data_IF_531040907918
#
_entry.id   IF_531040907918
#
_cell.length_a   1.000
_cell.length_b   1.000
_cell.length_c   1.000
_cell.angle_alpha   90.00
_cell.angle_beta   90.00
_cell.angle_gamma   90.00
#
_symmetry.space_group_name_H-M   'P 1'
#
loop_
_entity.id
_entity.type
_entity.pdbx_description
1 polymer ?
#
# COMPACT_ATOMS: atom_id res chain seq x y z
N UNK A 1 -5.55 -14.04 -13.43
CA UNK A 1 -6.74 -13.02 -14.15
C UNK A 1 -7.27 -12.14 -13.70
N UNK A 2 -8.51 -12.32 -12.14
CA UNK A 2 -8.92 -10.74 -11.30
C UNK A 2 -8.31 -9.85 -10.93
N UNK A 3 -6.91 -10.20 -10.31
CA UNK A 3 -5.35 -9.01 -9.83
C UNK A 3 -5.08 -8.41 -10.95
N UNK A 4 -4.93 -9.04 -12.32
CA UNK A 4 -4.27 -8.13 -13.56
C UNK A 4 -5.63 -7.61 -13.76
N UNK A 5 -6.62 -8.00 -13.86
CA UNK A 5 -8.36 -7.14 -13.98
C UNK A 5 -8.17 -6.04 -13.07
N UNK A 6 -8.02 -6.12 -12.10
CA UNK A 6 -7.93 -5.01 -11.00
C UNK A 6 -7.04 -3.96 -11.31
N UNK A 7 -5.48 -4.64 -11.31
CA UNK A 7 -4.51 -3.85 -11.66
C UNK A 7 -5.00 -3.18 -13.36
N UNK A 8 -5.40 -3.25 -14.01
CA UNK A 8 -5.60 -2.45 -15.09
C UNK A 8 -6.58 -1.55 -15.00
N UNK A 9 -7.81 -2.03 -14.12
CA UNK A 9 -8.71 -0.71 -13.96
C UNK A 9 -7.81 0.13 -12.98
N UNK A 10 -7.43 -0.19 -11.99
CA UNK A 10 -6.74 1.05 -11.27
C UNK A 10 -5.66 1.45 -11.58
N UNK A 11 -4.81 1.16 -12.68
CA UNK A 11 -4.15 2.36 -13.40
C UNK A 11 -4.29 3.24 -13.77
N UNK A 12 -5.63 3.32 -14.34
CA UNK A 12 -6.04 4.79 -14.76
C UNK A 12 -7.16 5.86 -13.44
N UNK A 13 -6.64 4.87 -12.70
CA UNK A 13 -7.55 5.91 -11.30
C UNK A 13 -6.45 7.27 -11.07
N UNK A 14 -7.54 8.13 -10.45
CA UNK A 14 -6.59 9.62 -10.11
C UNK A 14 -5.74 8.98 -8.95
N UNK A 15 -6.15 8.00 -7.97
CA UNK A 15 -6.09 7.84 -6.45
C UNK A 15 -4.86 7.23 -6.29
N UNK A 16 -3.82 7.15 -5.80
CA UNK A 16 -2.67 6.54 -5.38
C UNK A 16 -2.62 5.21 -5.08
N UNK A 17 -2.25 4.03 -5.37
CA UNK A 17 -3.12 2.80 -5.14
C UNK A 17 -1.57 1.71 -4.71
N UNK A 18 -1.56 0.84 -3.74
CA UNK A 18 -0.92 0.01 -3.76
C UNK A 18 -1.45 -1.23 -3.52
N UNK A 19 -0.88 -2.56 -3.77
CA UNK A 19 -1.49 -3.48 -3.35
C UNK A 19 -0.05 -4.71 -2.71
N UNK A 20 0.08 -4.82 -1.28
CA UNK A 20 0.62 -5.47 -0.31
C UNK A 20 0.63 -6.78 -0.45
N UNK A 21 1.44 -7.93 -0.66
CA UNK A 21 1.12 -9.17 -0.06
C UNK A 21 1.11 -9.39 1.17
N UNK A 22 0.44 -10.47 1.77
CA UNK A 22 0.76 -9.83 3.41
C UNK A 22 1.06 -11.32 3.92
N UNK A 23 1.52 -12.72 2.79
CA UNK A 23 2.02 -13.51 3.28
C UNK A 23 3.63 -13.64 2.95
N UNK A 24 4.21 -12.94 2.57
CA UNK A 24 5.52 -12.77 2.45
C UNK A 24 6.23 -12.18 3.32
N UNK A 25 7.11 -12.62 3.72
CA UNK A 25 8.37 -11.46 4.75
C UNK A 25 8.22 -9.91 4.38
N UNK A 26 8.50 -9.76 5.44
CA UNK A 26 8.23 -8.22 5.02
C UNK A 26 7.36 -6.97 4.16
N UNK A 27 6.30 -7.89 4.16
CA UNK A 27 5.16 -6.91 3.55
C UNK A 27 5.27 -6.49 2.41
N UNK A 28 5.88 -6.78 0.93
CA UNK A 28 6.49 -5.93 -0.22
C UNK A 28 5.40 -5.83 -0.90
N UNK A 29 5.24 -4.24 -1.66
CA UNK A 29 4.05 -3.86 -2.09
C UNK A 29 4.44 -4.70 -3.51
N UNK A 30 3.45 -5.78 -4.28
CA UNK A 30 3.32 -6.38 -5.26
C UNK A 30 2.89 -5.66 -6.45
N UNK A 31 2.44 -4.59 -6.24
CA UNK A 31 1.48 -3.50 -7.63
C UNK A 31 1.44 -2.15 -6.92
N UNK A 32 1.70 -1.00 -7.57
CA UNK A 32 1.48 -0.14 -7.41
C UNK A 32 1.08 0.75 -8.98
N UNK A 33 -0.03 1.72 -9.01
CA UNK A 33 -0.39 2.57 -10.38
C UNK A 33 0.37 3.68 -10.45
N UNK A 34 0.40 4.78 -11.52
CA UNK A 34 0.70 5.89 -12.10
C UNK A 34 0.68 6.73 -10.72
N UNK A 35 -0.55 7.26 -10.79
CA UNK A 35 -1.15 7.99 -9.78
C UNK A 35 -0.14 8.27 -8.56
N UNK A 36 -0.03 6.57 -7.60
CA UNK A 36 1.18 6.09 -6.75
C UNK A 36 2.64 7.15 -6.93
N UNK A 37 3.18 6.70 -8.35
CA UNK A 37 4.69 7.38 -8.78
C UNK A 37 4.24 8.94 -8.78
N UNK A 38 3.22 9.20 -9.54
CA UNK A 38 3.11 11.03 -9.16
C UNK A 38 3.21 11.60 -7.86
N UNK A 39 2.10 10.57 -6.97
CA UNK A 39 1.79 11.13 -5.50
C UNK A 39 3.44 11.26 -4.92
N UNK A 40 4.24 10.45 -5.26
CA UNK A 40 5.60 10.31 -4.14
C UNK A 40 6.68 10.25 -4.91
N UNK A 41 6.85 10.15 -6.14
CA UNK A 41 7.47 11.01 -6.83
C UNK A 41 8.75 10.09 -7.09
N UNK A 42 8.24 8.04 -6.32
CA UNK A 42 9.07 7.26 -6.54
C UNK A 42 8.95 6.25 -8.17
N UNK A 43 9.66 5.97 -8.92
CA UNK A 43 9.55 4.57 -9.93
C UNK A 43 9.09 3.76 -9.60
N UNK A 44 8.14 2.97 -10.10
CA UNK A 44 7.58 1.69 -10.09
C UNK A 44 8.50 0.66 -9.94
N UNK A 45 9.70 0.90 -10.50
CA UNK A 45 10.86 -0.28 -10.29
C UNK A 45 11.63 -0.01 -8.01
N UNK A 46 11.19 1.18 -7.95
CA UNK A 46 11.91 1.65 -6.65
C UNK A 46 10.96 1.35 -5.43
N UNK A 47 9.46 1.29 -5.89
CA UNK A 47 8.42 0.50 -4.91
C UNK A 47 8.09 -0.38 -5.25
N UNK A 48 8.17 -1.67 -6.26
CA UNK A 48 8.33 -2.56 -5.94
C UNK A 48 9.02 -3.45 -4.97
N UNK A 49 8.25 -4.59 -4.36
CA UNK A 49 9.45 -5.37 -3.24
C UNK A 49 9.77 -5.16 -1.88
N UNK A 50 9.35 -2.90 -2.10
CA UNK A 50 9.26 -2.70 -0.40
C UNK A 50 8.31 -2.98 0.47
N UNK A 51 8.49 -2.72 1.87
CA UNK A 51 7.55 -2.02 2.37
C UNK A 51 7.03 -0.85 2.31
N UNK A 52 6.05 -0.72 2.57
CA UNK A 52 5.29 0.99 2.49
C UNK A 52 5.73 2.02 3.27
N UNK A 53 6.81 1.18 4.71
CA UNK A 53 7.30 2.17 5.45
C UNK A 53 8.49 2.89 4.95
N UNK A 54 8.46 2.63 3.67
CA UNK A 54 10.19 3.80 2.74
C UNK A 54 8.88 4.98 2.78
N UNK A 55 8.12 5.35 3.10
CA UNK A 55 7.46 6.33 3.04
C UNK A 55 7.38 7.35 4.30
N UNK A 56 8.05 6.69 5.33
CA UNK A 56 7.92 6.86 6.71
C UNK A 56 9.55 8.13 7.13
N UNK A 57 9.38 9.00 7.97
CA UNK A 57 10.57 9.79 8.22
C UNK A 57 10.41 10.03 9.69
N UNK A 58 11.92 10.96 9.91
CA UNK A 58 11.90 11.34 10.97
C UNK A 58 10.13 12.41 12.12
N UNK A 59 9.33 12.71 11.00
CA UNK A 59 8.74 13.23 11.37
C UNK A 59 6.94 13.03 11.49
N UNK A 60 7.14 11.63 11.04
CA UNK A 60 5.99 10.54 10.96
C UNK A 60 5.23 10.16 12.47
N UNK A 61 4.45 10.69 12.83
CA UNK A 61 3.47 10.23 13.42
C UNK A 61 3.81 8.67 14.16
N UNK A 62 4.52 8.56 15.20
CA UNK A 62 4.41 7.29 15.60
C UNK A 62 3.34 6.73 16.17
N UNK A 63 2.28 7.36 17.16
CA UNK A 63 0.85 6.74 17.13
C UNK A 63 0.26 6.06 15.97
N UNK A 64 0.21 6.98 15.01
CA UNK A 64 -0.22 6.51 13.66
C UNK A 64 -0.14 5.22 13.20
N UNK A 65 1.51 5.34 12.99
CA UNK A 65 2.14 3.82 12.76
C UNK A 65 1.44 2.56 13.23
N UNK A 66 2.00 3.04 14.75
CA UNK A 66 0.88 2.11 15.83
C UNK A 66 -0.52 1.75 15.26
N UNK A 67 -1.16 2.42 15.00
CA UNK A 67 -2.58 2.03 14.82
C UNK A 67 -2.77 1.44 13.46
N UNK A 68 -1.89 2.30 12.49
CA UNK A 68 -1.87 1.14 11.45
C UNK A 68 -1.12 -0.41 11.15
N UNK A 69 0.27 -0.24 12.06
CA UNK A 69 0.52 -1.69 12.37
C UNK A 69 -0.66 -2.99 13.06
N UNK A 70 -1.71 -2.15 14.21
CA UNK A 70 -2.92 -2.76 14.38
C UNK A 70 -3.27 -3.49 13.57
N UNK A 71 -4.12 -2.24 13.01
CA UNK A 71 -5.22 -2.69 11.42
C UNK A 71 -4.93 -3.78 10.65
N UNK A 72 -2.99 -3.43 10.20
CA UNK A 72 -2.79 -4.65 9.19
C UNK A 72 -2.52 -6.51 10.07
N UNK A 73 -1.86 -6.13 11.22
CA UNK A 73 -2.25 -7.43 12.13
C UNK A 73 -3.92 -7.76 12.62
N UNK A 74 -4.80 -6.86 12.79
CA UNK A 74 -5.92 -7.78 12.94
C UNK A 74 -6.98 -7.91 11.72
N UNK A 75 -6.87 -7.54 10.41
CA UNK A 75 -7.06 -7.37 8.92
C UNK A 75 -8.55 -6.69 9.14
N UNK A 76 -8.33 -5.55 9.86
CA UNK A 76 -9.62 -4.47 9.70
C UNK A 76 -9.00 -3.60 8.78
N UNK A 77 -10.17 -2.55 7.97
CA UNK A 77 -9.62 -1.95 7.21
C UNK A 77 -9.80 -0.32 8.35
N UNK A 78 -9.00 0.63 8.03
CA UNK A 78 -8.54 1.46 8.44
C UNK A 78 -8.22 2.76 7.66
N UNK A 79 -8.44 4.14 8.52
CA UNK A 79 -8.32 5.16 7.39
C UNK A 79 -7.67 6.54 8.07
N UNK A 80 -6.37 6.73 8.50
CA UNK A 80 -5.39 7.29 9.01
C UNK A 80 -4.85 8.53 8.02
N UNK A 81 -4.50 9.31 8.65
CA UNK A 81 -3.45 10.65 8.36
C UNK A 81 -2.05 10.46 8.83
N UNK A 82 -1.06 10.66 8.20
CA UNK A 82 0.12 10.07 8.16
C UNK A 82 0.82 11.17 7.85
N UNK A 83 1.99 11.92 8.55
CA UNK A 83 3.06 12.60 7.40
C UNK A 83 4.28 11.30 6.94
N UNK A 84 4.13 11.08 5.42
CA UNK A 84 4.76 10.86 4.50
C UNK A 84 5.71 11.54 4.14
N UNK A 85 6.87 11.28 3.29
CA UNK A 85 8.17 11.94 2.97
C UNK A 85 8.26 11.10 0.92
N UNK A 86 8.44 12.32 0.24
CA UNK A 86 8.56 12.25 -1.20
C UNK A 86 10.29 11.58 -1.50
N UNK A 87 10.14 11.19 -2.99
CA UNK A 87 11.71 10.71 -2.73
C UNK A 87 12.36 12.21 -2.76
N UNK A 88 12.00 13.46 -3.24
CA UNK A 88 12.84 14.78 -3.09
C UNK A 88 12.99 14.87 -1.81
N UNK A 89 12.62 14.14 -0.44
CA UNK A 89 12.75 14.43 0.73
C UNK A 89 11.38 15.70 0.93
N UNK A 90 10.69 16.07 0.09
CA UNK A 90 9.38 17.01 0.06
C UNK A 90 8.51 16.07 1.42
N UNK A 91 7.83 16.59 2.15
CA UNK A 91 7.03 15.67 3.08
C UNK A 91 4.96 16.06 3.03
N UNK A 92 4.21 15.61 3.12
CA UNK A 92 2.74 15.55 2.39
C UNK A 92 2.23 14.97 3.97
N UNK A 93 0.74 15.19 4.11
CA UNK A 93 -0.08 15.05 4.54
C UNK A 93 -0.41 13.58 4.07
N UNK A 94 -0.09 12.56 4.49
CA UNK A 94 -1.10 11.05 3.33
C UNK A 94 -2.24 10.81 4.48
N UNK A 95 -3.22 11.34 3.35
CA UNK A 95 -4.75 10.08 3.61
C UNK A 95 -4.16 9.16 3.10
N UNK A 96 -4.49 7.74 4.46
CA UNK A 96 -4.17 6.26 3.30
C UNK A 96 -5.41 5.56 4.02
N UNK A 97 -6.04 4.64 3.32
CA UNK A 97 -7.33 3.92 3.30
C UNK A 97 -6.32 2.37 3.18
N UNK A 98 -6.10 1.80 4.61
CA UNK A 98 -5.87 0.50 4.23
C UNK A 98 -7.34 -0.81 4.38
N UNK A 99 -7.10 -1.72 3.36
CA UNK A 99 -8.42 -2.44 2.88
C UNK A 99 -7.94 -3.98 3.09
N UNK A 100 -8.24 -4.84 3.86
CA UNK A 100 -7.61 -6.25 3.83
C UNK A 100 -8.52 -6.83 2.69
N UNK A 101 -7.53 -8.00 1.57
CA UNK A 101 -8.64 -9.17 0.94
C UNK A 101 -8.35 -10.40 1.59
N UNK A 102 -8.93 -11.05 1.65
CA UNK A 102 -8.91 -12.47 1.86
C UNK A 102 -8.94 -13.47 0.99
N UNK A 103 -8.66 -14.92 1.09
CA UNK A 103 -8.61 -15.88 -0.18
C UNK A 103 -9.82 -16.39 0.06
N UNK A 104 -10.85 -17.30 -0.86
CA UNK A 104 -11.69 -18.07 -0.76
C UNK A 104 -11.63 -19.00 1.07
N UNK A 105 -10.68 -19.15 1.49
CA UNK A 105 -10.40 -20.01 2.73
C UNK A 105 -10.56 -19.20 3.97
N UNK A 106 -10.20 -17.46 3.70
CA UNK A 106 -10.40 -16.78 4.74
C UNK A 106 -9.44 -16.31 5.24
N UNK A 107 -8.72 -17.10 4.51
CA UNK A 107 -6.47 -16.35 4.74
C UNK A 107 -6.81 -15.08 4.16
N UNK A 108 -5.88 -13.54 4.97
CA UNK A 108 -5.68 -12.70 4.82
C UNK A 108 -4.33 -12.68 3.42
N UNK A 109 -4.52 -12.22 2.49
CA UNK A 109 -3.44 -12.20 1.23
C UNK A 109 -2.98 -11.18 1.03
N UNK A 110 -3.98 -9.83 0.90
CA UNK A 110 -3.40 -8.74 0.38
C UNK A 110 -4.25 -7.69 1.39
N UNK A 111 -2.85 -6.54 0.98
CA UNK A 111 -3.80 -5.28 1.48
C UNK A 111 -3.80 -4.31 0.68
N UNK A 112 -5.01 -3.47 0.22
CA UNK A 112 -4.98 -2.14 -0.76
C UNK A 112 -4.39 -1.23 -0.03
N UNK A 113 -3.84 -0.46 -0.48
CA UNK A 113 -3.54 0.98 0.03
C UNK A 113 -4.22 2.07 -0.80
N UNK A 114 -4.82 2.91 -0.41
CA UNK A 114 -5.35 4.31 -1.57
C UNK A 114 -5.10 5.06 -0.41
N UNK A 115 -3.94 5.82 -1.60
CA UNK A 115 -3.10 6.86 -0.76
C UNK A 115 -4.08 8.62 -1.23
N UNK A 116 -3.47 9.42 -0.75
CA UNK A 116 -4.29 11.18 -1.00
C UNK A 116 -3.68 11.59 -0.40
N UNK A 117 -2.73 12.95 -0.94
CA UNK A 117 -2.40 13.79 -0.38
C UNK A 117 -3.69 14.69 0.45
N UNK A 118 -3.56 15.07 1.84
CA UNK A 118 -4.34 15.86 2.85
C UNK A 118 -4.91 16.93 2.23
N UNK A 119 -4.05 17.41 1.69
CA UNK A 119 -4.46 19.19 1.45
C UNK A 119 -5.53 18.91 0.40
N UNK A 120 -5.79 18.37 -0.78
CA UNK A 120 -7.10 18.14 -1.51
C UNK A 120 -8.29 17.51 -1.24
N UNK A 121 -7.78 16.63 0.03
CA UNK A 121 -8.88 15.54 0.46
C UNK A 121 -10.40 16.80 1.12
N UNK A 122 -11.06 17.47 0.74
CA UNK A 122 -12.43 17.74 1.46
C UNK A 122 -13.29 17.08 -0.13
N UNK A 123 -13.19 17.64 -0.96
CA UNK A 123 -13.85 16.83 -2.38
C UNK A 123 -13.94 15.34 -2.73
N UNK A 124 -12.97 14.69 -2.21
CA UNK A 124 -12.86 13.20 -3.08
C UNK A 124 -13.46 11.76 -1.84
N UNK A 125 -14.03 12.89 -0.60
CA UNK A 125 -14.67 11.81 0.54
C UNK A 125 -15.73 10.76 -0.01
N UNK A 126 -16.51 11.05 -0.75
CA UNK A 126 -17.86 10.16 -1.18
C UNK A 126 -16.40 9.10 -2.26
N UNK A 127 -16.17 9.79 -2.79
CA UNK A 127 -15.35 9.38 -4.42
C UNK A 127 -14.93 7.76 -3.91
N UNK A 128 -13.78 8.48 -2.94
CA UNK A 128 -12.83 7.61 -2.09
C UNK A 128 -13.63 6.05 -1.38
N UNK A 129 -14.82 6.88 -0.58
CA UNK A 129 -15.88 5.79 -0.08
C UNK A 129 -16.48 4.87 -1.11
N UNK A 130 -16.75 5.37 -2.31
CA UNK A 130 -17.20 4.89 -3.27
C UNK A 130 -16.46 3.37 -3.87
N UNK A 131 -14.64 4.02 -4.39
CA UNK A 131 -13.70 3.38 -4.56
C UNK A 131 -13.84 2.36 -3.42
N UNK A 132 -13.44 2.14 -2.84
CA UNK A 132 -12.96 1.74 -1.18
C UNK A 132 -14.71 0.35 -0.87
N UNK A 133 -15.82 0.57 -1.58
CA UNK A 133 -16.95 0.27 -1.38
C UNK A 133 -16.47 -1.10 -2.65
N UNK A 134 -16.13 -0.22 -3.73
CA UNK A 134 -16.01 -1.49 -4.95
C UNK A 134 -14.76 -2.22 -5.13
N UNK A 135 -13.82 -2.30 -4.06
CA UNK A 135 -12.88 -3.03 -3.69
C UNK A 135 -13.38 -4.43 -3.56
N UNK A 136 -12.45 -5.57 -3.99
CA UNK A 136 -12.87 -7.14 -3.56
C UNK A 136 -12.22 -7.02 -2.28
N UNK A 137 -13.13 -7.62 -1.66
CA UNK A 137 -12.97 -8.30 -0.08
C UNK A 137 -12.54 -9.26 0.03
N UNK A 138 -12.83 -10.32 -1.36
CA UNK A 138 -12.63 -11.82 -1.07
C UNK A 138 -11.94 -12.53 -2.22
N UNK A 139 -11.16 -13.56 -2.42
CA UNK A 139 -10.81 -13.60 -3.80
C UNK A 139 -11.27 -15.08 -3.76
N UNK A 140 -11.83 -15.45 -5.28
CA UNK A 140 -11.87 -16.52 -5.59
C UNK A 140 -10.80 -17.64 -5.64
N UNK A 141 -11.09 -18.92 -5.33
CA UNK A 141 -10.18 -20.00 -5.21
C UNK A 141 -9.57 -20.26 -6.48
N UNK A 142 -9.91 -19.67 -7.52
CA UNK A 142 -9.47 -19.81 -8.99
C UNK A 142 -8.34 -18.99 -9.89
N UNK A 143 -8.11 -18.05 -8.63
CA UNK A 143 -6.84 -16.73 -9.21
C UNK A 143 -5.78 -17.01 -8.41
N UNK A 144 -5.05 -17.69 -9.36
CA UNK A 144 -3.58 -17.79 -8.93
C UNK A 144 -2.85 -16.61 -8.83
N UNK A 145 -2.16 -16.14 -7.43
CA UNK A 145 -1.48 -14.66 -7.35
C UNK A 145 -0.47 -14.47 -8.44
N UNK A 146 -0.09 -13.71 -8.97
CA UNK A 146 0.79 -13.65 -9.87
C UNK A 146 2.56 -13.77 -9.40
N UNK A 147 3.18 -14.76 -10.02
CA UNK A 147 4.34 -15.30 -9.71
C UNK A 147 5.53 -13.98 -9.69
N UNK A 148 5.70 -13.57 -8.08
CA UNK A 148 6.37 -12.49 -7.38
C UNK A 148 7.81 -13.47 -8.12
N UNK A 149 8.53 -12.07 -8.95
CA UNK A 149 9.48 -12.33 -9.39
C UNK A 149 10.80 -11.87 -8.46
N UNK A 150 11.49 -12.88 -7.60
CA UNK A 150 12.33 -12.20 -6.18
C UNK A 150 13.61 -11.65 -7.78
N UNK A 151 13.84 -11.90 -8.89
CA UNK A 151 14.82 -11.29 -9.53
C UNK A 151 14.93 -9.76 -9.72
N UNK A 152 13.37 -9.67 -9.50
CA UNK A 152 13.16 -7.73 -9.84
C UNK A 152 13.47 -7.16 -8.16
N UNK A 153 13.80 -7.80 -7.04
CA UNK A 153 13.70 -7.09 -6.08
C UNK A 153 15.49 -6.63 -5.79
N UNK A 154 15.94 -5.91 -6.58
CA UNK A 154 16.99 -5.48 -5.97
C UNK A 154 17.44 -4.91 -4.74
N UNK A 155 16.67 -4.82 -3.84
CA UNK A 155 17.04 -4.25 -1.98
C UNK A 155 16.38 -5.29 -1.44
N UNK A 156 17.92 -5.15 -0.75
CA UNK A 156 18.06 -6.17 0.20
C UNK A 156 17.04 -5.93 1.92
N UNK A 157 15.72 -6.79 2.06
CA UNK A 157 14.95 -6.56 2.75
C UNK A 157 15.65 -6.14 3.91
N UNK A 158 16.53 -7.15 4.27
CA UNK A 158 17.24 -7.40 5.66
C UNK A 158 18.07 -6.12 6.07
N UNK A 159 18.87 -5.38 4.88
CA UNK A 159 19.70 -4.17 5.34
C UNK A 159 18.40 -3.13 5.67
N UNK A 160 17.55 -3.26 5.24
CA UNK A 160 16.56 -2.22 5.23
C UNK A 160 15.87 -2.41 7.27
N UNK A 161 16.03 -3.55 7.26
CA UNK A 161 15.15 -3.37 8.91
C UNK A 161 16.36 -3.49 9.75
N UNK A 162 17.61 -3.84 9.14
CA UNK A 162 18.41 -3.39 10.32
C UNK A 162 18.92 -2.04 10.75
N UNK A 163 18.53 -1.11 10.12
CA UNK A 163 18.52 0.24 9.91
C UNK A 163 17.64 0.83 10.75
N UNK A 164 16.33 0.35 11.42
CA UNK A 164 15.27 0.90 11.72
C UNK A 164 15.14 -0.10 13.09
N UNK A 165 16.49 -0.71 13.13
CA UNK A 165 16.80 -1.20 15.00
C UNK A 165 17.53 -1.03 15.68
N UNK A 166 18.70 -0.02 15.24
CA UNK A 166 19.61 1.23 15.68
C UNK A 166 19.21 2.14 15.70
N UNK A 167 18.46 2.94 15.55
CA UNK A 167 17.36 4.36 16.10
C UNK A 167 16.34 4.01 17.25
#
# INVERSE_FOLDING_TARGET
PWLQMLCEVVEQLPYAMLITDMRVPGLPITYCNAAMVTLTGYDKGEIYGRNCRFLQGPRTEAATVREMVVAIRTATVTTVRVTNYRRDGSTFINAVTMSPVHDSNGVYRYSIGVLSDGADSISDGAALEALRAALPKSLQADAQPPTYDPSLSNVDADAQLKQYRSA
#
